data_IF_005462413822
#
_entry.id   IF_005462413822
#
_cell.length_a   1.000
_cell.length_b   1.000
_cell.length_c   1.000
_cell.angle_alpha   90.00
_cell.angle_beta   90.00
_cell.angle_gamma   90.00
#
_symmetry.space_group_name_H-M   'P 1'
#
loop_
_entity.id
_entity.type
_entity.pdbx_description
1 polymer ?
#
# COMPACT_ATOMS: atom_id res chain seq x y z
N UNK A 1 8.68 9.76 -9.45
CA UNK A 1 8.93 8.57 -9.55
C UNK A 1 8.04 7.58 -8.61
N UNK A 2 7.67 6.15 -9.04
CA UNK A 2 6.51 5.74 -8.01
C UNK A 2 7.27 5.33 -6.92
N UNK A 3 6.32 5.62 -5.82
CA UNK A 3 6.72 5.07 -4.51
C UNK A 3 6.08 4.67 -3.82
N UNK A 4 4.66 4.18 -3.68
CA UNK A 4 4.47 3.05 -3.31
C UNK A 4 3.20 2.55 -4.37
N UNK A 5 2.62 1.20 -4.20
CA UNK A 5 1.89 0.37 -5.16
C UNK A 5 0.84 -0.03 -4.20
N UNK A 6 -0.56 -0.23 -4.26
CA UNK A 6 -1.26 -1.04 -3.98
C UNK A 6 -2.03 -2.18 -4.58
N UNK A 7 -2.19 -3.19 -4.28
CA UNK A 7 -2.81 -3.90 -4.93
C UNK A 7 -3.77 -5.60 -4.27
N UNK A 8 -4.58 -6.10 -4.45
CA UNK A 8 -5.07 -7.38 -3.55
C UNK A 8 -3.61 -8.34 -3.09
N UNK A 9 -3.43 -8.73 -3.90
CA UNK A 9 -2.06 -9.62 -3.75
C UNK A 9 -0.66 -8.67 -4.46
N UNK A 10 0.40 -9.62 -3.77
CA UNK A 10 1.46 -9.47 -4.28
C UNK A 10 2.36 -11.28 -4.80
N UNK A 11 2.34 -11.68 -5.61
CA UNK A 11 3.92 -12.52 -5.86
C UNK A 11 4.93 -12.15 -5.15
N UNK A 12 5.45 -13.19 -4.28
CA UNK A 12 6.29 -13.47 -3.42
C UNK A 12 7.47 -12.83 -3.65
N UNK A 13 8.23 -13.19 -4.93
CA UNK A 13 8.97 -12.35 -5.40
C UNK A 13 8.72 -10.84 -6.09
N UNK A 14 7.69 -10.64 -6.50
CA UNK A 14 7.21 -9.35 -7.26
C UNK A 14 7.63 -8.46 -5.85
N UNK A 15 7.17 -8.62 -4.61
CA UNK A 15 6.87 -8.09 -3.51
C UNK A 15 8.92 -7.77 -3.06
N UNK A 16 9.55 -8.30 -2.88
CA UNK A 16 10.59 -7.72 -2.57
C UNK A 16 11.87 -7.39 -3.55
N UNK A 17 11.18 -7.34 -4.87
CA UNK A 17 12.11 -6.44 -5.75
C UNK A 17 11.76 -5.07 -5.61
N UNK A 18 10.22 -4.79 -5.38
CA UNK A 18 9.65 -3.55 -5.20
C UNK A 18 10.25 -2.90 -3.89
N UNK A 19 10.77 -3.59 -2.25
CA UNK A 19 11.17 -3.18 -1.48
C UNK A 19 12.45 -2.69 -1.58
N UNK A 20 13.42 -3.51 -2.26
CA UNK A 20 14.80 -3.30 -2.65
C UNK A 20 14.74 -1.76 -3.73
N UNK A 21 13.77 -1.54 -4.46
CA UNK A 21 13.44 -0.23 -5.26
C UNK A 21 13.30 0.71 -4.12
N UNK A 22 12.96 0.74 -3.08
CA UNK A 22 12.21 1.97 -2.15
C UNK A 22 10.79 1.82 -2.64
N UNK A 23 10.05 0.87 -2.93
CA UNK A 23 8.30 1.20 -3.28
C UNK A 23 8.51 0.25 -2.13
N UNK A 24 6.94 0.79 -1.51
CA UNK A 24 6.28 0.01 -0.71
C UNK A 24 5.35 -0.22 -1.40
N UNK A 25 4.97 -1.61 -0.58
CA UNK A 25 4.09 -2.33 -1.26
C UNK A 25 2.84 -2.35 -0.50
N UNK A 26 1.43 -2.03 -0.51
CA UNK A 26 0.28 -2.19 -0.21
C UNK A 26 -0.73 -2.80 -0.36
N UNK A 27 -1.16 -3.84 0.50
CA UNK A 27 -2.44 -4.43 0.37
C UNK A 27 -3.69 -3.95 0.89
N UNK A 28 -4.45 -4.14 -0.34
CA UNK A 28 -6.00 -4.10 0.70
C UNK A 28 -6.33 -4.87 1.89
N UNK A 29 -7.50 -4.80 2.68
CA UNK A 29 -7.76 -5.79 3.39
C UNK A 29 -9.04 -6.97 2.74
N UNK A 30 -8.52 -7.95 3.53
CA UNK A 30 -9.36 -8.93 2.87
C UNK A 30 -11.04 -8.89 2.60
N UNK A 31 -11.35 -8.85 1.25
CA UNK A 31 -12.37 -8.14 0.42
C UNK A 31 -12.91 -7.04 -0.07
N UNK A 32 -11.44 -6.45 0.75
CA UNK A 32 -11.51 -5.11 -0.32
C UNK A 32 -11.05 -4.98 -1.79
N UNK A 33 -10.88 -3.56 -2.46
CA UNK A 33 -10.00 -3.72 -3.93
C UNK A 33 -10.65 -2.20 -4.22
N UNK A 34 -10.02 -1.89 -4.94
CA UNK A 34 -10.39 -0.73 -5.81
C UNK A 34 -12.34 -0.84 -6.33
N UNK A 35 -12.81 -1.32 -6.84
CA UNK A 35 -13.63 -1.87 -7.41
C UNK A 35 -15.04 -1.34 -6.17
N UNK A 36 -15.08 -2.27 -5.32
CA UNK A 36 -15.62 -2.22 -3.62
C UNK A 36 -15.73 -0.91 -3.10
N UNK A 37 -14.22 -0.17 -3.06
CA UNK A 37 -14.04 0.87 -2.78
C UNK A 37 -14.51 2.24 -3.71
N UNK A 38 -14.68 1.75 -5.17
CA UNK A 38 -15.13 2.73 -6.07
C UNK A 38 -13.73 3.73 -6.25
N UNK A 39 -12.36 3.11 -5.99
CA UNK A 39 -11.43 3.77 -6.90
C UNK A 39 -11.51 3.65 -8.08
N UNK A 40 -11.53 4.91 -9.01
CA UNK A 40 -11.60 5.10 -10.27
C UNK A 40 -9.74 5.58 -10.84
N UNK A 41 -8.82 5.70 -9.82
CA UNK A 41 -7.41 5.92 -10.72
C UNK A 41 -6.98 7.33 -10.53
N UNK A 42 -8.11 8.15 -11.08
CA UNK A 42 -7.69 9.76 -10.82
C UNK A 42 -7.63 10.32 -9.79
N UNK A 43 -8.23 9.76 -8.61
CA UNK A 43 -7.91 10.42 -7.51
C UNK A 43 -6.58 10.90 -7.11
N UNK A 44 -6.17 11.98 -5.65
CA UNK A 44 -5.08 11.91 -5.25
C UNK A 44 -4.92 11.17 -3.98
N UNK A 45 -4.14 9.94 -4.13
CA UNK A 45 -3.64 9.01 -2.81
C UNK A 45 -2.74 9.62 -2.01
N UNK A 46 -3.18 10.27 -0.61
CA UNK A 46 -2.03 10.32 0.54
C UNK A 46 -2.00 9.39 1.69
N UNK A 47 -0.72 8.90 1.38
CA UNK A 47 -0.20 7.57 2.30
C UNK A 47 0.60 8.12 3.26
N UNK A 48 -0.06 7.77 4.75
CA UNK A 48 0.53 8.30 5.29
C UNK A 48 1.68 7.08 6.19
N UNK A 49 2.59 7.41 5.77
CA UNK A 49 3.87 6.12 6.22
C UNK A 49 4.46 7.17 7.47
N UNK A 50 5.52 6.31 7.76
CA UNK A 50 6.81 6.82 8.58
C UNK A 50 7.63 7.45 7.56
N UNK A 51 8.26 8.41 8.54
CA UNK A 51 9.63 9.36 7.87
C UNK A 51 10.22 8.69 6.96
N UNK A 52 10.84 7.40 8.61
CA UNK A 52 11.71 6.38 7.47
C UNK A 52 10.96 4.95 7.71
N UNK A 53 11.38 4.16 6.29
CA UNK A 53 11.27 3.09 6.15
C UNK A 53 11.82 2.08 6.84
N UNK A 54 12.68 2.08 7.24
CA UNK A 54 13.42 1.13 8.85
C UNK A 54 12.40 1.29 9.75
N UNK A 55 11.36 1.84 10.21
CA UNK A 55 10.14 2.33 11.27
C UNK A 55 9.40 1.33 10.48
N UNK A 56 8.80 1.36 9.22
CA UNK A 56 7.71 0.60 9.10
C UNK A 56 7.90 -1.00 9.15
N UNK A 57 7.07 -1.40 9.51
CA UNK A 57 6.65 -3.09 10.16
C UNK A 57 5.96 -3.81 9.41
N UNK A 58 6.84 -5.21 8.90
CA UNK A 58 5.83 -6.07 8.46
C UNK A 58 4.36 -6.14 9.22
N UNK A 59 3.32 -6.31 8.00
CA UNK A 59 2.12 -6.45 8.42
C UNK A 59 1.27 -5.18 9.25
N UNK A 60 1.86 -3.88 9.05
CA UNK A 60 1.31 -2.94 9.94
C UNK A 60 0.70 -2.48 8.96
N UNK A 61 -0.36 -1.80 9.57
CA UNK A 61 -1.67 -1.16 8.99
C UNK A 61 -1.33 0.48 8.83
N UNK A 62 -1.37 0.55 7.21
CA UNK A 62 -1.24 2.01 6.77
C UNK A 62 -2.93 2.60 5.81
N UNK A 63 -2.96 3.86 6.66
CA UNK A 63 -4.27 4.55 6.65
C UNK A 63 -4.29 5.28 5.12
N UNK A 64 -4.78 5.15 4.33
CA UNK A 64 -4.70 5.72 2.47
C UNK A 64 -5.65 6.83 2.53
N UNK A 65 -5.92 8.04 2.43
CA UNK A 65 -6.62 8.72 2.55
C UNK A 65 -6.78 9.16 0.63
N UNK A 66 -8.07 9.61 -0.13
CA UNK A 66 -8.12 10.18 -1.09
C UNK A 66 -8.55 11.34 -0.86
N UNK A 67 -8.16 12.58 -2.05
CA UNK A 67 -9.00 13.99 -1.79
C UNK A 67 -10.15 13.72 -2.27
N UNK A 68 -11.10 12.59 -2.78
CA UNK A 68 -12.59 12.83 -2.68
C UNK A 68 -13.14 12.40 -1.17
N UNK A 69 -12.39 12.34 -0.09
CA UNK A 69 -12.80 11.80 1.21
C UNK A 69 -12.93 10.43 1.16
N UNK A 70 -12.35 9.56 0.63
CA UNK A 70 -12.61 7.96 0.95
C UNK A 70 -11.52 8.00 1.62
N UNK A 71 -11.46 7.15 2.56
CA UNK A 71 -10.02 6.25 3.52
C UNK A 71 -10.68 4.99 3.60
N UNK A 72 -8.84 4.35 3.16
CA UNK A 72 -9.19 2.73 3.89
C UNK A 72 -8.01 2.39 4.14
N UNK A 73 -7.96 1.47 4.62
CA UNK A 73 -6.92 0.61 5.27
C UNK A 73 -6.18 -0.05 4.52
N UNK A 74 -4.59 0.21 4.12
CA UNK A 74 -3.91 -0.89 3.89
C UNK A 74 -3.01 -1.79 4.85
N UNK A 75 -2.51 -2.93 4.92
CA UNK A 75 -1.38 -3.64 5.31
C UNK A 75 -0.30 -3.56 4.49
N UNK A 76 0.91 -3.19 5.15
CA UNK A 76 1.97 -3.53 4.45
C UNK A 76 2.59 -4.59 4.51
N UNK A 77 2.79 -5.00 3.48
CA UNK A 77 3.81 -6.48 2.79
C UNK A 77 5.07 -6.43 3.16
N UNK A 78 5.82 -6.50 3.66
CA UNK A 78 7.38 -6.63 3.91
C UNK A 78 7.77 -8.14 3.83
N UNK A 79 8.10 -8.73 3.04
CA UNK A 79 8.77 -10.25 3.43
C UNK A 79 10.04 -9.93 4.55
N UNK A 80 9.48 -10.19 5.45
CA UNK A 80 10.41 -10.96 6.58
C UNK A 80 11.20 -12.01 6.71
N UNK A 81 12.57 -12.25 6.00
CA UNK A 81 13.34 -13.66 6.10
C UNK A 81 12.84 -14.38 7.65
#
# INVERSE_FOLDING_TARGET
GVKAVIAKSFERIHRSNLVGMGIVPLCFKPGEDADTLGLTGHERYTINLPEKISEIRPGQDITVVTDNGKSFTCTVRFDTE
#
